data_IF_598039880354
#
_entry.id   IF_598039880354
#
_cell.length_a   1.000
_cell.length_b   1.000
_cell.length_c   1.000
_cell.angle_alpha   90.00
_cell.angle_beta   90.00
_cell.angle_gamma   90.00
#
_symmetry.space_group_name_H-M   'P 1'
#
loop_
_entity.id
_entity.type
_entity.pdbx_description
1 polymer ?
#
# COMPACT_ATOMS: atom_id res chain seq x y z
N UNK A 1 -25.49 -8.29 60.65
CA UNK A 1 -24.21 -9.40 60.86
C UNK A 1 -24.43 -10.17 59.54
N UNK A 2 -23.59 -9.50 58.24
CA UNK A 2 -23.93 -9.73 57.72
C UNK A 2 -21.84 -10.14 57.04
N UNK A 3 -21.65 -11.32 56.48
CA UNK A 3 -20.62 -11.50 56.29
C UNK A 3 -20.12 -11.05 54.83
N UNK A 4 -18.99 -10.09 55.04
CA UNK A 4 -17.99 -9.91 53.52
C UNK A 4 -17.52 -10.81 53.35
N UNK A 5 -17.76 -11.43 52.50
CA UNK A 5 -17.11 -12.79 51.33
C UNK A 5 -16.09 -11.42 50.92
N UNK A 6 -14.78 -12.02 51.37
CA UNK A 6 -13.40 -11.64 51.26
C UNK A 6 -13.08 -12.72 49.45
N UNK A 7 -13.26 -12.10 48.90
CA UNK A 7 -12.81 -12.56 47.32
C UNK A 7 -11.57 -12.26 48.05
N UNK A 8 -10.31 -13.24 47.57
CA UNK A 8 -8.95 -12.90 47.49
C UNK A 8 -8.55 -12.40 46.07
N UNK A 9 -8.48 -11.13 46.24
CA UNK A 9 -7.75 -10.26 44.98
C UNK A 9 -6.05 -10.65 45.47
N UNK A 10 -5.68 -11.20 44.60
CA UNK A 10 -4.38 -11.34 44.30
C UNK A 10 -3.83 -9.93 44.06
N UNK A 11 -2.93 -9.48 45.19
CA UNK A 11 -2.68 -7.41 45.21
C UNK A 11 -1.61 -7.99 44.42
N UNK A 12 -1.96 -7.37 42.88
CA UNK A 12 -0.84 -7.55 41.97
C UNK A 12 0.36 -6.81 42.30
N UNK A 13 -0.28 -5.49 43.27
CA UNK A 13 1.04 -4.72 43.73
C UNK A 13 2.22 -5.46 44.16
N UNK A 14 1.90 -6.16 45.32
CA UNK A 14 2.16 -7.08 46.16
C UNK A 14 3.35 -7.57 45.64
N UNK A 15 2.54 -8.60 44.45
CA UNK A 15 3.08 -9.45 43.56
C UNK A 15 4.09 -9.22 42.55
N UNK A 16 3.79 -7.61 41.88
CA UNK A 16 5.15 -7.25 41.19
C UNK A 16 6.24 -6.60 42.09
N UNK A 17 6.07 -6.41 43.04
CA UNK A 17 7.40 -6.31 44.05
C UNK A 17 8.31 -6.98 44.71
N UNK A 18 7.45 -7.99 44.91
CA UNK A 18 8.18 -9.49 44.99
C UNK A 18 8.98 -10.51 43.49
N UNK A 19 8.16 -9.96 42.78
CA UNK A 19 9.17 -10.54 41.28
C UNK A 19 10.17 -9.41 41.29
N UNK A 20 9.86 -8.08 41.29
CA UNK A 20 11.09 -7.58 41.21
C UNK A 20 12.38 -7.25 41.66
N UNK A 21 12.78 -8.05 42.78
CA UNK A 21 13.53 -7.78 44.51
C UNK A 21 14.16 -9.46 43.49
N UNK A 22 13.37 -10.27 43.17
CA UNK A 22 14.49 -11.49 42.96
C UNK A 22 15.20 -11.37 42.00
N UNK A 23 16.49 -11.21 41.58
CA UNK A 23 17.66 -11.26 40.51
C UNK A 23 17.65 -12.39 39.58
N UNK A 24 16.93 -13.50 39.78
CA UNK A 24 16.79 -14.60 38.23
C UNK A 24 15.69 -13.68 37.65
N UNK A 25 14.62 -13.51 38.23
CA UNK A 25 13.21 -12.84 37.30
C UNK A 25 13.45 -11.52 36.70
N UNK A 26 14.56 -10.97 36.97
CA UNK A 26 14.91 -9.53 36.59
C UNK A 26 16.08 -9.90 35.13
N UNK A 27 17.10 -11.27 35.45
CA UNK A 27 17.54 -11.56 34.75
C UNK A 27 16.71 -12.09 33.26
N UNK A 28 15.98 -12.87 34.18
CA UNK A 28 15.08 -13.35 32.73
C UNK A 28 13.93 -12.57 32.12
N UNK A 29 13.22 -11.70 32.80
CA UNK A 29 13.26 -10.54 31.78
C UNK A 29 13.85 -9.55 30.83
N UNK A 30 14.89 -9.66 31.07
CA UNK A 30 16.18 -8.86 30.73
C UNK A 30 16.23 -9.24 29.21
N UNK A 31 16.38 -11.23 29.79
CA UNK A 31 16.86 -11.75 28.43
C UNK A 31 15.59 -11.96 27.16
N UNK A 32 14.30 -11.98 28.24
CA UNK A 32 13.23 -11.38 27.07
C UNK A 32 12.98 -10.86 26.33
N UNK A 33 13.06 -9.49 26.60
CA UNK A 33 13.12 -8.17 25.98
C UNK A 33 14.34 -7.99 24.89
N UNK A 34 15.77 -8.41 25.12
CA UNK A 34 16.64 -8.31 24.17
C UNK A 34 16.71 -9.60 23.16
N UNK A 35 15.75 -11.12 23.19
CA UNK A 35 15.33 -12.03 22.58
C UNK A 35 14.06 -11.29 21.29
N UNK A 36 12.93 -10.72 21.91
CA UNK A 36 11.87 -9.94 21.47
C UNK A 36 12.12 -8.85 20.61
N UNK A 37 13.46 -7.95 20.90
CA UNK A 37 13.73 -7.12 20.19
C UNK A 37 14.74 -7.29 19.20
N UNK A 38 15.54 -8.27 19.61
CA UNK A 38 16.31 -8.71 18.06
C UNK A 38 15.45 -9.36 17.04
N UNK A 39 14.26 -9.95 17.61
CA UNK A 39 13.31 -10.47 16.51
C UNK A 39 12.57 -9.18 15.55
N UNK A 40 12.06 -8.54 16.53
CA UNK A 40 12.12 -7.09 15.97
C UNK A 40 12.72 -6.31 15.02
N UNK A 41 14.24 -5.91 15.42
CA UNK A 41 14.85 -5.85 14.41
C UNK A 41 15.00 -6.47 13.54
N UNK A 42 15.09 -8.14 13.36
CA UNK A 42 15.39 -8.46 11.84
C UNK A 42 13.67 -8.71 11.27
N UNK A 43 12.72 -8.51 11.69
CA UNK A 43 11.89 -8.65 10.80
C UNK A 43 11.38 -7.14 10.07
N UNK A 44 12.26 -5.94 11.30
CA UNK A 44 12.04 -4.43 10.05
C UNK A 44 13.15 -4.74 9.23
N UNK A 45 14.34 -5.66 9.28
CA UNK A 45 15.01 -5.32 8.55
C UNK A 45 14.66 -6.30 7.05
N UNK A 46 13.88 -7.58 7.42
CA UNK A 46 13.58 -8.09 6.31
C UNK A 46 12.56 -7.10 5.81
N UNK A 47 11.62 -6.56 6.35
CA UNK A 47 10.75 -5.87 5.73
C UNK A 47 11.13 -4.28 4.61
N UNK A 48 12.58 -4.14 5.07
CA UNK A 48 12.92 -2.75 4.25
C UNK A 48 14.53 -3.66 3.39
N UNK A 49 14.81 -4.97 3.29
CA UNK A 49 15.48 -5.64 2.69
C UNK A 49 14.64 -6.46 1.71
N UNK A 50 13.35 -6.46 1.98
CA UNK A 50 12.53 -7.38 0.69
C UNK A 50 12.11 -6.75 0.19
N UNK A 51 11.92 -6.45 -1.33
CA UNK A 51 11.35 -5.50 -2.16
C UNK A 51 9.71 -5.35 -1.59
N UNK A 52 9.38 -4.04 -0.74
CA UNK A 52 8.15 -3.92 -0.45
C UNK A 52 7.20 -4.11 -1.46
N UNK A 53 7.24 -4.39 -2.56
CA UNK A 53 6.20 -4.73 -3.64
C UNK A 53 6.07 -6.10 -3.79
N UNK A 54 6.94 -6.83 -3.52
CA UNK A 54 7.39 -8.58 -3.34
C UNK A 54 6.75 -9.09 -2.26
N UNK A 55 6.46 -8.19 -0.92
CA UNK A 55 6.10 -8.69 0.39
C UNK A 55 4.74 -8.36 0.24
N UNK A 56 4.77 -7.17 -0.63
CA UNK A 56 2.83 -6.70 -0.31
C UNK A 56 2.26 -7.32 -1.46
N UNK A 57 2.55 -7.98 -2.86
CA UNK A 57 2.16 -8.40 -3.79
C UNK A 57 2.13 -9.54 -3.06
N UNK A 58 2.91 -10.48 -3.07
CA UNK A 58 2.26 -11.66 -1.99
C UNK A 58 1.16 -12.12 -1.09
N UNK A 59 0.97 -10.57 -0.30
CA UNK A 59 0.10 -10.58 0.91
C UNK A 59 -1.54 -10.22 0.06
N UNK A 60 -1.22 -9.45 -0.77
CA UNK A 60 -2.40 -9.15 -1.83
C UNK A 60 -3.05 -9.54 -3.06
N UNK A 61 -2.25 -10.41 -3.41
CA UNK A 61 -2.45 -11.42 -4.10
C UNK A 61 -2.50 -10.48 -6.19
N UNK A 62 -1.12 -10.35 -5.59
CA UNK A 62 -1.36 -9.07 -6.96
C UNK A 62 0.17 -9.68 -7.86
N UNK A 63 0.91 -10.64 -7.75
CA UNK A 63 1.47 -11.26 -8.38
C UNK A 63 1.22 -11.75 -9.92
N UNK A 64 0.66 -11.60 -10.07
CA UNK A 64 -0.28 -11.52 -11.76
C UNK A 64 0.98 -10.57 -12.90
N UNK A 65 1.46 -11.44 -13.69
CA UNK A 65 2.72 -10.25 -14.91
C UNK A 65 1.41 -9.70 -15.01
N UNK A 66 -0.19 -9.79 -15.51
CA UNK A 66 -0.81 -9.56 -16.45
C UNK A 66 -2.04 -8.57 -15.12
N UNK A 67 -2.92 -7.82 -15.72
CA UNK A 67 -4.09 -7.58 -15.93
C UNK A 67 -5.13 -7.11 -16.19
N UNK A 68 -6.73 -6.70 -15.97
CA UNK A 68 -7.49 -6.81 -16.91
C UNK A 68 -7.87 -5.05 -16.46
N UNK A 69 -7.72 -4.27 -17.95
CA UNK A 69 -7.55 -2.92 -17.56
C UNK A 69 -9.29 -2.54 -17.94
N UNK A 70 -9.70 -2.03 -17.66
CA UNK A 70 -11.19 -1.33 -17.49
C UNK A 70 -11.52 -0.20 -17.54
N UNK A 71 -12.51 0.52 -17.73
CA UNK A 71 -12.56 1.59 -18.19
C UNK A 71 -14.13 2.42 -18.82
N UNK A 72 -14.48 3.49 -18.55
CA UNK A 72 -15.41 4.02 -18.70
C UNK A 72 -14.88 5.52 -19.99
N UNK A 73 -15.71 5.81 -21.05
CA UNK A 73 -14.98 7.17 -21.81
C UNK A 73 -16.55 7.72 -21.65
N UNK A 74 -15.82 9.19 -21.41
CA UNK A 74 -17.01 9.95 -21.06
C UNK A 74 -17.27 11.23 -22.22
N UNK A 75 -18.34 11.96 -22.21
CA UNK A 75 -18.42 13.34 -23.42
C UNK A 75 -17.86 14.70 -22.15
N UNK A 76 -17.18 15.39 -22.58
CA UNK A 76 -16.55 16.86 -22.04
C UNK A 76 -17.72 17.63 -21.86
N UNK A 77 -18.04 17.84 -20.49
CA UNK A 77 -19.33 19.13 -20.65
C UNK A 77 -18.91 20.53 -21.46
N UNK A 78 -19.45 20.89 -22.74
CA UNK A 78 -19.61 21.97 -23.46
C UNK A 78 -20.53 23.05 -23.54
N UNK A 79 -20.44 23.83 -23.28
CA UNK A 79 -21.51 25.28 -22.74
C UNK A 79 -22.32 24.57 -22.09
N UNK A 80 -23.88 24.73 -22.90
CA UNK A 80 -25.19 24.23 -22.47
C UNK A 80 -25.20 22.72 -22.38
N UNK A 81 -24.52 21.96 -22.79
CA UNK A 81 -24.91 20.72 -23.30
C UNK A 81 -24.60 19.94 -21.68
N UNK A 82 -25.41 19.11 -21.22
CA UNK A 82 -24.64 18.00 -20.01
C UNK A 82 -23.53 17.27 -20.48
N UNK A 83 -22.39 17.77 -19.96
CA UNK A 83 -21.20 16.95 -20.34
C UNK A 83 -21.59 15.40 -19.30
N UNK A 84 -20.62 14.57 -19.32
CA UNK A 84 -20.96 13.34 -18.89
C UNK A 84 -21.83 12.08 -19.32
N UNK A 85 -22.02 11.72 -20.47
CA UNK A 85 -22.50 10.96 -21.55
C UNK A 85 -21.54 9.98 -22.07
N UNK A 86 -21.85 9.16 -21.84
CA UNK A 86 -21.01 7.90 -22.52
C UNK A 86 -21.19 7.83 -23.83
N UNK A 87 -19.63 7.47 -24.08
CA UNK A 87 -19.33 8.14 -25.74
C UNK A 87 -19.15 6.41 -25.78
N UNK A 88 -19.92 6.21 -27.32
CA UNK A 88 -19.84 4.77 -27.70
C UNK A 88 -18.96 4.67 -29.02
N UNK A 89 -18.35 3.37 -29.57
CA UNK A 89 -17.51 3.33 -30.30
C UNK A 89 -15.80 3.62 -30.57
N UNK A 90 -15.57 4.28 -29.05
CA UNK A 90 -14.20 4.89 -29.41
C UNK A 90 -13.28 3.82 -29.06
N UNK A 91 -12.69 3.85 -30.26
CA UNK A 91 -11.69 3.17 -30.21
C UNK A 91 -10.17 3.31 -29.21
N UNK A 92 -9.97 2.22 -28.54
CA UNK A 92 -9.16 1.88 -27.56
C UNK A 92 -7.91 1.14 -27.63
N UNK A 93 -6.45 1.72 -27.63
CA UNK A 93 -4.80 0.97 -28.36
C UNK A 93 -4.13 1.17 -27.24
N UNK A 94 -3.70 -0.47 -27.23
CA UNK A 94 -2.64 -0.31 -26.16
C UNK A 94 -1.33 -0.15 -27.07
N UNK A 95 -0.13 0.89 -26.59
CA UNK A 95 0.90 0.95 -27.01
C UNK A 95 2.04 1.02 -25.69
N UNK A 96 2.96 0.95 -26.09
CA UNK A 96 4.35 0.90 -25.58
C UNK A 96 4.35 2.21 -25.50
N UNK A 97 5.17 2.84 -23.63
CA UNK A 97 5.44 4.06 -23.64
C UNK A 97 6.17 4.92 -24.72
N UNK A 98 6.65 4.44 -25.55
CA UNK A 98 7.31 4.67 -26.99
C UNK A 98 6.58 4.95 -28.00
N UNK A 99 4.72 4.46 -27.83
CA UNK A 99 4.13 4.56 -29.10
C UNK A 99 3.88 3.76 -30.12
N UNK A 100 5.32 2.40 -29.63
CA UNK A 100 4.90 1.75 -30.56
C UNK A 100 3.35 0.49 -29.96
N UNK A 101 2.74 0.26 -31.05
CA UNK A 101 1.75 -0.85 -30.91
C UNK A 101 1.91 -2.06 -30.27
N UNK A 102 1.52 -2.32 -29.30
CA UNK A 102 1.57 -3.42 -28.39
C UNK A 102 -0.02 -4.48 -28.71
N UNK A 103 -0.49 -4.67 -29.92
CA UNK A 103 -0.88 -5.59 -30.52
C UNK A 103 -2.77 -5.63 -30.31
N UNK A 104 -2.48 -4.83 -28.80
CA UNK A 104 -3.99 -4.76 -28.22
C UNK A 104 -5.06 -3.66 -28.38
N UNK A 105 -6.14 -3.95 -29.20
CA UNK A 105 -7.41 -2.81 -29.05
C UNK A 105 -8.55 -3.48 -28.66
N UNK A 106 -9.61 -2.42 -28.35
CA UNK A 106 -10.67 -2.75 -28.37
C UNK A 106 -11.48 -1.54 -28.32
N UNK A 107 -13.23 -1.60 -28.16
CA UNK A 107 -14.41 -0.32 -28.43
C UNK A 107 -14.86 -0.15 -27.57
N UNK A 108 -15.17 1.43 -26.86
CA UNK A 108 -16.38 1.03 -26.07
C UNK A 108 -17.73 0.81 -26.82
N UNK A 109 -18.22 0.54 -25.73
CA UNK A 109 -20.02 -0.35 -25.76
C UNK A 109 -21.57 1.26 -25.39
N UNK A 110 -22.36 0.90 -25.93
CA UNK A 110 -23.45 1.73 -25.84
C UNK A 110 -23.42 2.55 -23.96
N UNK A 111 -22.43 2.09 -23.18
CA UNK A 111 -22.26 2.85 -21.97
C UNK A 111 -21.05 3.40 -21.75
N UNK A 112 -20.78 3.28 -22.97
CA UNK A 112 -19.04 3.97 -23.02
C UNK A 112 -17.93 3.25 -22.35
N UNK A 113 -18.07 1.95 -21.94
CA UNK A 113 -17.67 0.62 -21.10
C UNK A 113 -16.58 0.26 -22.11
N UNK A 114 -15.03 -0.41 -21.55
CA UNK A 114 -14.11 -0.86 -22.52
C UNK A 114 -13.50 -2.12 -21.29
N UNK A 115 -13.12 -2.62 -21.90
CA UNK A 115 -12.52 -4.05 -21.16
C UNK A 115 -11.30 -4.76 -22.09
N UNK A 116 -10.04 -4.79 -21.73
CA UNK A 116 -9.13 -5.19 -22.43
C UNK A 116 -7.91 -6.56 -21.41
N UNK A 117 -8.44 -7.37 -21.59
CA UNK A 117 -7.59 -8.29 -20.75
C UNK A 117 -6.52 -9.06 -21.12
N UNK A 118 -5.76 -9.06 -19.90
CA UNK A 118 -4.02 -9.60 -19.97
C UNK A 118 -3.17 -8.46 -20.19
N UNK A 119 -3.03 -7.75 -20.28
CA UNK A 119 -2.78 -6.24 -20.02
C UNK A 119 -1.07 -6.43 -19.20
N UNK A 120 -0.42 -6.59 -19.99
CA UNK A 120 1.06 -6.68 -19.01
C UNK A 120 1.35 -5.39 -18.02
N UNK A 121 1.49 -6.12 -16.67
CA UNK A 121 2.06 -4.72 -15.81
C UNK A 121 3.02 -4.18 -15.58
N UNK A 122 3.08 -3.38 -17.26
CA UNK A 122 4.54 -2.26 -17.33
C UNK A 122 3.85 -0.81 -17.87
N UNK A 123 4.95 -0.11 -17.39
CA UNK A 123 4.20 1.28 -18.39
C UNK A 123 4.08 1.14 -19.57
N UNK A 124 2.05 1.61 -19.59
CA UNK A 124 2.07 1.75 -21.04
C UNK A 124 1.08 2.95 -21.35
N UNK A 125 0.54 3.15 -22.15
CA UNK A 125 0.18 3.98 -23.21
C UNK A 125 -1.35 3.39 -23.88
N UNK A 126 -2.11 4.37 -23.02
CA UNK A 126 -3.72 3.96 -23.68
C UNK A 126 -4.13 5.03 -24.66
N UNK A 127 -3.96 4.79 -25.70
CA UNK A 127 -5.06 6.02 -26.97
C UNK A 127 -5.85 5.75 -27.88
N UNK A 128 -6.93 6.71 -26.57
CA UNK A 128 -8.63 6.85 -26.94
C UNK A 128 -8.55 7.90 -28.41
N UNK A 129 -9.51 6.91 -29.61
CA UNK A 129 -9.60 8.25 -30.46
C UNK A 129 -10.91 7.70 -31.01
N UNK A 130 -12.04 8.90 -31.96
CA UNK A 130 -13.61 8.71 -31.63
C UNK A 130 -13.29 9.80 -33.03
N UNK A 131 -13.65 10.12 -33.67
CA UNK A 131 -14.04 10.73 -34.97
C UNK A 131 -15.50 12.19 -34.46
N UNK A 132 -14.52 13.50 -34.51
CA UNK A 132 -15.04 14.72 -33.68
C UNK A 132 -14.65 14.92 -32.81
N UNK A 133 -13.78 13.99 -31.94
CA UNK A 133 -13.20 14.59 -31.08
C UNK A 133 -11.56 14.47 -30.63
N UNK A 134 -10.88 15.00 -30.29
CA UNK A 134 -9.40 14.95 -29.39
C UNK A 134 -8.61 13.95 -29.15
N UNK A 135 -8.12 13.28 -29.88
CA UNK A 135 -7.27 12.10 -29.22
C UNK A 135 -6.70 12.53 -27.96
N UNK A 136 -7.39 11.30 -26.92
CA UNK A 136 -6.50 11.17 -25.78
C UNK A 136 -5.43 10.02 -25.50
N UNK A 137 -4.24 10.51 -24.81
CA UNK A 137 -3.23 9.48 -24.80
C UNK A 137 -3.33 9.68 -23.31
N UNK A 138 -3.16 7.91 -22.18
CA UNK A 138 -2.79 8.32 -21.49
C UNK A 138 -2.24 7.56 -20.63
N UNK A 139 -0.35 7.69 -20.20
CA UNK A 139 0.54 7.16 -19.87
C UNK A 139 -0.46 6.23 -18.52
N UNK A 140 -0.26 4.96 -17.78
CA UNK A 140 -0.63 4.27 -16.90
C UNK A 140 0.28 3.11 -16.98
N UNK A 141 0.16 2.50 -15.31
CA UNK A 141 0.78 1.30 -14.71
C UNK A 141 -0.72 0.11 -14.91
N UNK A 142 -0.89 -0.66 -16.03
CA UNK A 142 -2.10 -1.73 -15.88
C UNK A 142 -2.26 -2.11 -14.38
N UNK A 143 -3.43 -2.20 -13.52
CA UNK A 143 -3.57 -2.64 -11.98
C UNK A 143 -3.21 -1.80 -11.22
N UNK A 144 -2.91 -0.57 -11.35
CA UNK A 144 -2.97 0.35 -10.08
C UNK A 144 -4.25 1.10 -9.86
N UNK A 145 -5.12 0.93 -11.40
CA UNK A 145 -6.40 1.46 -10.96
C UNK A 145 -7.31 0.57 -11.97
N UNK A 146 -8.74 0.55 -10.66
CA UNK A 146 -9.56 -1.03 -10.32
C UNK A 146 -10.17 -0.26 -11.76
N UNK A 147 -10.86 1.16 -12.12
CA UNK A 147 -11.35 1.52 -13.79
C UNK A 147 -10.60 2.98 -14.06
N UNK A 148 -10.62 3.08 -15.01
CA UNK A 148 -10.13 4.28 -15.70
C UNK A 148 -11.18 5.09 -16.21
N UNK A 149 -11.36 6.33 -15.96
CA UNK A 149 -12.17 7.52 -16.47
C UNK A 149 -11.62 8.16 -17.11
N UNK A 150 -12.38 8.09 -18.86
CA UNK A 150 -11.53 9.14 -19.76
C UNK A 150 -12.06 10.24 -20.04
N UNK A 151 -12.21 11.71 -19.90
CA UNK A 151 -13.14 12.79 -20.61
C UNK A 151 -12.76 12.88 -22.02
N UNK A 152 -13.12 12.77 -22.66
CA UNK A 152 -13.10 13.45 -24.50
C UNK A 152 -13.94 14.06 -24.72
N UNK A 153 -12.71 15.09 -25.25
CA UNK A 153 -13.57 16.72 -25.77
C UNK A 153 -13.52 16.74 -27.32
N UNK A 154 -14.46 17.81 -27.85
CA UNK A 154 -14.74 17.65 -28.91
C UNK A 154 -13.44 18.94 -29.24
N UNK A 155 -13.18 18.13 -30.80
CA UNK A 155 -12.17 18.64 -31.51
C UNK A 155 -11.04 17.71 -32.04
N UNK A 156 -10.05 17.96 -33.01
CA UNK A 156 -9.08 17.35 -33.40
C UNK A 156 -7.42 17.20 -33.32
N UNK A 157 -7.26 17.86 -32.07
CA UNK A 157 -5.78 17.83 -31.43
C UNK A 157 -5.89 16.76 -30.24
N UNK A 158 -4.47 16.74 -29.41
CA UNK A 158 -4.10 15.80 -28.68
C UNK A 158 -4.32 16.02 -27.26
N UNK A 159 -4.57 15.55 -26.37
CA UNK A 159 -4.37 15.38 -25.09
C UNK A 159 -3.92 14.31 -24.54
N UNK A 160 -2.93 14.99 -23.41
CA UNK A 160 -1.96 13.84 -22.90
C UNK A 160 -2.56 13.88 -21.53
N UNK A 161 -2.63 12.61 -20.61
CA UNK A 161 -2.26 12.88 -19.42
C UNK A 161 -1.54 11.67 -18.79
N UNK A 162 -0.54 11.48 -17.61
CA UNK A 162 0.33 11.28 -17.08
C UNK A 162 -0.09 10.92 -15.74
N UNK A 163 -0.39 9.34 -15.37
CA UNK A 163 -0.65 8.99 -14.08
C UNK A 163 0.39 7.79 -13.47
N UNK A 164 1.82 7.98 -14.46
CA UNK A 164 2.78 6.80 -14.09
C UNK A 164 2.91 7.05 -12.62
N UNK A 165 2.87 8.20 -11.81
CA UNK A 165 3.24 8.87 -10.92
C UNK A 165 2.78 8.78 -9.28
N UNK A 166 1.26 9.30 -9.73
CA UNK A 166 -0.01 8.45 -9.03
C UNK A 166 -0.14 7.33 -8.42
N UNK A 167 0.21 6.57 -8.38
CA UNK A 167 0.03 5.04 -7.84
C UNK A 167 -0.31 4.78 -6.38
N UNK A 168 -1.47 4.58 -6.73
CA UNK A 168 -1.82 3.85 -4.66
C UNK A 168 -1.04 3.48 -4.47
N UNK A 169 -0.08 2.32 -5.02
CA UNK A 169 1.33 1.25 -4.37
C UNK A 169 2.20 2.25 -3.70
N UNK A 170 2.62 3.73 -4.45
CA UNK A 170 3.62 4.15 -4.06
C UNK A 170 3.25 4.88 -2.75
N UNK A 171 2.17 4.97 -2.32
CA UNK A 171 1.80 5.81 -0.94
C UNK A 171 1.86 4.37 0.15
N UNK A 172 1.44 3.38 -0.67
CA UNK A 172 1.35 2.09 0.71
C UNK A 172 2.87 1.63 0.74
N UNK A 173 3.64 1.53 -0.55
CA UNK A 173 5.40 1.08 0.16
C UNK A 173 6.40 2.25 0.89
N UNK A 174 5.72 3.93 0.70
CA UNK A 174 6.37 4.62 1.84
C UNK A 174 5.76 4.49 3.50
N UNK A 175 4.40 3.92 3.51
CA UNK A 175 3.53 3.65 4.81
C UNK A 175 4.87 2.28 5.22
N UNK A 176 4.75 1.63 4.47
CA UNK A 176 4.91 0.60 4.90
C UNK A 176 6.65 0.21 5.00
N UNK A 177 7.51 1.02 4.09
CA UNK A 177 8.75 1.38 4.68
C UNK A 177 9.05 2.50 5.92
N UNK A 178 8.04 2.92 6.22
CA UNK A 178 8.34 4.17 7.39
C UNK A 178 7.64 3.27 8.65
N UNK A 179 6.63 2.49 8.66
CA UNK A 179 6.80 1.28 9.63
C UNK A 179 8.33 0.03 10.10
N UNK A 180 8.33 -0.22 8.70
CA UNK A 180 9.60 -1.10 9.32
C UNK A 180 10.72 -0.33 9.75
N UNK A 181 11.21 0.86 9.50
CA UNK A 181 12.27 1.91 10.29
C UNK A 181 11.84 2.00 11.04
N UNK A 182 10.54 2.14 11.92
CA UNK A 182 9.87 2.53 13.15
C UNK A 182 10.25 1.72 13.67
N UNK A 183 10.10 0.27 13.08
CA UNK A 183 9.99 -1.29 13.91
C UNK A 183 11.78 -1.29 14.40
N UNK A 184 12.55 -1.10 13.59
CA UNK A 184 13.78 -1.56 13.56
C UNK A 184 14.34 -0.42 14.61
N UNK A 185 13.83 0.82 15.00
CA UNK A 185 14.54 1.89 15.86
C UNK A 185 13.98 1.27 17.18
N UNK A 186 12.68 0.89 17.17
CA UNK A 186 11.98 0.63 18.32
C UNK A 186 12.55 -0.65 19.24
N UNK A 187 12.69 -2.03 17.99
CA UNK A 187 13.52 -2.99 18.30
C UNK A 187 14.94 -2.37 18.99
N UNK A 188 16.12 -1.58 18.57
CA UNK A 188 17.37 -1.24 18.84
C UNK A 188 17.13 -0.43 20.18
N UNK A 189 15.64 0.30 20.74
CA UNK A 189 15.82 0.69 21.48
C UNK A 189 15.44 -0.24 22.67
N UNK A 190 14.66 -1.28 22.43
CA UNK A 190 14.58 -2.33 23.05
C UNK A 190 15.78 -3.41 23.38
N UNK A 191 16.70 -3.86 22.92
CA UNK A 191 17.86 -3.88 23.12
C UNK A 191 18.71 -3.25 23.50
N UNK A 192 18.95 -1.93 23.59
CA UNK A 192 19.34 -1.09 24.98
C UNK A 192 18.39 -1.02 26.06
N UNK A 193 17.78 -1.10 26.37
CA UNK A 193 16.72 -1.34 27.75
C UNK A 193 16.86 -2.45 28.01
N UNK A 194 17.50 -3.63 27.27
CA UNK A 194 17.45 -5.00 27.82
C UNK A 194 18.70 -4.85 28.44
N UNK A 195 19.68 -4.63 27.84
CA UNK A 195 20.95 -4.34 28.30
C UNK A 195 20.85 -3.83 29.86
N UNK A 196 20.34 -2.63 29.65
CA UNK A 196 20.28 -1.61 31.09
C UNK A 196 19.27 -2.49 32.03
N UNK A 197 18.62 -3.11 31.70
CA UNK A 197 18.11 -4.03 33.25
C UNK A 197 18.80 -5.04 33.31
N UNK A 198 19.38 -5.66 32.59
CA UNK A 198 20.29 -6.74 33.05
C UNK A 198 21.92 -6.32 34.01
N UNK A 199 22.31 -5.23 33.66
CA UNK A 199 23.60 -4.41 34.34
C UNK A 199 22.55 -4.13 36.09
N UNK A 200 21.37 -3.83 35.63
CA UNK A 200 20.68 -3.42 36.91
C UNK A 200 20.98 -1.77 37.03
N UNK A 201 21.62 -0.66 36.23
CA UNK A 201 22.13 0.07 36.59
C UNK A 201 21.44 1.36 36.65
N UNK A 202 19.51 1.18 36.10
CA UNK A 202 18.75 2.05 36.73
C UNK A 202 17.69 2.15 36.10
N UNK A 203 16.56 1.59 36.43
CA UNK A 203 15.46 1.76 36.95
C UNK A 203 14.65 2.40 35.85
N UNK A 204 14.92 3.42 35.78
CA UNK A 204 14.11 4.40 35.23
C UNK A 204 14.91 4.96 33.34
N UNK A 205 16.03 3.76 33.37
CA UNK A 205 16.47 3.82 31.41
C UNK A 205 15.45 2.78 30.95
N UNK A 206 15.43 1.69 31.47
CA UNK A 206 14.44 0.39 31.17
C UNK A 206 12.88 0.54 30.93
N UNK A 207 12.58 1.72 31.39
CA UNK A 207 11.25 1.91 30.82
C UNK A 207 11.01 3.10 29.62
N UNK A 208 11.94 3.54 28.87
CA UNK A 208 11.95 4.20 27.65
C UNK A 208 12.31 3.26 26.44
#
# INVERSE_FOLDING_TARGET
MADEDVVGGIDLEYFMEDISEEPSTRVAGAILIIIGSLLGVWLGILLVSGNPDEILSDTLDSSEEYSDVSGIVISERTGNASGGEPVEGVRVRLLSVEGATAGKETFTDSDGRFTMPEVRREPALLSFTHSGNNTTKLFFVPGDEAQIVITMSEGNGENVIDRRGESYQSNSVSIATAIALMTVLLGLRGVYGGVEAYRGNSYRRSWW
#
